data_IF_234008028792
#
_entry.id   IF_234008028792
#
_cell.length_a   1.000
_cell.length_b   1.000
_cell.length_c   1.000
_cell.angle_alpha   90.00
_cell.angle_beta   90.00
_cell.angle_gamma   90.00
#
_symmetry.space_group_name_H-M   'P 1'
#
loop_
_entity.id
_entity.type
_entity.pdbx_description
1 polymer ?
#
# COMPACT_ATOMS: atom_id res chain seq x y z
N UNK A 1 -25.78 8.73 50.34
CA UNK A 1 -27.19 8.39 49.83
C UNK A 1 -27.47 8.98 48.35
N UNK A 2 -27.55 8.16 47.48
CA UNK A 2 -27.72 8.61 45.51
C UNK A 2 -26.44 8.63 44.95
N UNK A 3 -26.33 7.84 44.75
CA UNK A 3 -27.26 6.64 43.30
C UNK A 3 -25.90 7.17 41.85
N UNK A 4 -25.41 5.50 41.78
CA UNK A 4 -24.69 5.00 40.34
C UNK A 4 -25.65 5.41 39.01
N UNK A 5 -25.48 5.72 38.08
CA UNK A 5 -25.88 5.40 36.93
C UNK A 5 -24.48 5.48 35.72
N UNK A 6 -24.35 4.39 35.28
CA UNK A 6 -23.96 4.26 34.10
C UNK A 6 -24.54 3.94 33.11
N UNK A 7 -24.34 4.90 32.17
CA UNK A 7 -24.81 4.21 30.82
C UNK A 7 -23.98 3.31 30.05
N UNK A 8 -24.44 2.52 29.56
CA UNK A 8 -23.79 1.88 28.51
C UNK A 8 -24.17 2.48 27.37
N UNK A 9 -22.85 3.00 26.76
CA UNK A 9 -22.79 3.27 25.39
C UNK A 9 -22.22 2.18 24.52
N UNK A 10 -23.21 1.49 23.55
CA UNK A 10 -22.91 0.73 22.29
C UNK A 10 -21.43 1.36 21.67
N UNK A 11 -20.37 0.31 21.64
CA UNK A 11 -19.53 0.53 20.80
C UNK A 11 -19.42 -0.37 19.44
N UNK A 12 -20.45 0.32 18.39
CA UNK A 12 -20.53 -0.10 16.88
C UNK A 12 -19.43 -0.57 16.28
N UNK A 13 -19.03 -1.67 16.02
CA UNK A 13 -17.55 -2.20 15.40
C UNK A 13 -18.02 -1.87 14.51
N UNK A 14 -16.85 -0.75 13.80
CA UNK A 14 -16.42 -0.39 12.93
C UNK A 14 -15.91 -1.29 12.04
N UNK A 15 -15.75 -1.98 11.14
CA UNK A 15 -14.99 -2.79 10.40
C UNK A 15 -14.14 -1.90 9.36
N UNK A 16 -12.70 -2.47 9.97
CA UNK A 16 -11.60 -1.98 9.29
C UNK A 16 -12.18 -2.38 7.91
N UNK A 17 -11.93 -1.07 6.35
CA UNK A 17 -12.09 -1.28 5.24
C UNK A 17 -10.52 -1.65 5.08
N UNK A 18 -10.09 -2.34 4.97
CA UNK A 18 -9.23 -2.88 3.64
C UNK A 18 -9.35 -2.77 2.26
N UNK A 19 -9.03 -2.57 1.17
CA UNK A 19 -9.97 -2.21 -0.17
C UNK A 19 -9.99 -3.47 -0.92
N UNK A 20 -10.60 -4.07 -0.71
CA UNK A 20 -11.68 -5.34 -1.08
C UNK A 20 -11.54 -4.76 -2.87
N UNK A 21 -10.69 -5.67 -3.38
CA UNK A 21 -11.20 -6.02 -5.00
C UNK A 21 -12.62 -6.25 -5.20
N UNK A 22 -13.12 -5.35 -5.54
CA UNK A 22 -14.50 -5.50 -6.55
C UNK A 22 -14.73 -6.45 -7.14
N UNK A 23 -15.56 -7.25 -6.11
CA UNK A 23 -16.39 -8.85 -6.79
C UNK A 23 -17.23 -7.89 -7.59
N UNK A 24 -17.01 -7.60 -8.98
CA UNK A 24 -18.37 -7.83 -10.28
C UNK A 24 -19.61 -8.52 -10.02
N UNK A 25 -20.77 -8.40 -9.09
CA UNK A 25 -21.68 -8.63 -9.58
C UNK A 25 -22.82 -8.06 -10.10
N UNK A 26 -22.59 -8.02 -11.44
CA UNK A 26 -23.46 -8.00 -12.62
C UNK A 26 -23.67 -8.76 -13.58
N UNK A 27 -24.00 -9.92 -13.42
CA UNK A 27 -24.33 -10.64 -14.92
C UNK A 27 -24.75 -12.02 -14.39
N UNK A 28 -26.01 -12.36 -14.06
CA UNK A 28 -26.70 -13.17 -14.04
C UNK A 28 -27.97 -13.35 -13.95
N UNK A 29 -28.23 -13.60 -15.55
CA UNK A 29 -29.66 -13.62 -15.98
C UNK A 29 -28.99 -13.76 -17.10
N UNK A 30 -29.86 -14.91 -17.88
CA UNK A 30 -29.76 -15.25 -19.40
C UNK A 30 -28.86 -15.82 -20.01
N UNK A 31 -28.73 -17.48 -20.12
CA UNK A 31 -29.45 -18.53 -21.13
C UNK A 31 -29.08 -19.45 -20.78
N UNK A 32 -30.42 -20.37 -20.32
CA UNK A 32 -29.98 -21.66 -20.63
C UNK A 32 -30.57 -22.41 -21.93
N UNK A 33 -29.60 -23.43 -21.60
CA UNK A 33 -29.77 -24.80 -23.17
C UNK A 33 -28.57 -24.85 -24.24
N UNK A 34 -28.26 -25.50 -24.26
CA UNK A 34 -27.75 -26.67 -25.50
C UNK A 34 -26.81 -27.92 -25.37
N UNK A 35 -26.87 -29.06 -24.94
CA UNK A 35 -26.32 -29.48 -25.56
C UNK A 35 -26.11 -29.92 -26.45
N UNK A 36 -24.55 -30.52 -27.41
CA UNK A 36 -24.39 -31.26 -27.55
C UNK A 36 -22.85 -31.22 -27.90
N UNK A 37 -22.53 -32.49 -27.44
CA UNK A 37 -20.98 -33.39 -27.89
C UNK A 37 -20.09 -33.22 -28.99
N UNK A 38 -18.93 -32.43 -29.16
CA UNK A 38 -17.82 -33.02 -30.59
C UNK A 38 -16.53 -32.89 -29.67
N UNK A 39 -15.68 -33.94 -29.21
CA UNK A 39 -14.56 -34.04 -29.19
C UNK A 39 -13.46 -33.49 -30.21
N UNK A 40 -12.84 -32.34 -29.78
CA UNK A 40 -11.59 -32.19 -30.70
C UNK A 40 -10.44 -31.99 -29.85
N UNK A 41 -9.37 -32.45 -29.97
CA UNK A 41 -7.94 -32.43 -29.18
C UNK A 41 -7.32 -31.28 -29.57
N UNK A 42 -7.42 -30.27 -28.72
CA UNK A 42 -6.31 -28.76 -28.68
C UNK A 42 -5.65 -28.36 -27.40
N UNK A 43 -4.71 -29.40 -26.93
CA UNK A 43 -3.78 -29.42 -25.84
C UNK A 43 -3.09 -28.17 -26.42
N UNK A 44 -2.76 -27.17 -25.49
CA UNK A 44 -2.11 -26.18 -25.39
C UNK A 44 -2.13 -24.35 -25.31
N UNK A 45 -3.07 -23.99 -24.29
CA UNK A 45 -2.94 -22.89 -23.80
C UNK A 45 -3.34 -22.17 -22.26
N UNK A 46 -3.73 -23.36 -21.28
CA UNK A 46 -3.91 -23.10 -20.15
C UNK A 46 -3.24 -22.68 -18.99
N UNK A 47 -1.85 -22.46 -19.50
CA UNK A 47 -0.51 -22.74 -18.52
C UNK A 47 -0.10 -21.18 -17.79
N UNK A 48 -0.50 -19.93 -18.13
CA UNK A 48 -0.02 -19.09 -18.28
C UNK A 48 -0.86 -18.10 -17.24
N UNK A 49 -2.27 -18.03 -17.13
CA UNK A 49 -3.03 -17.29 -16.44
C UNK A 49 -2.89 -18.58 -14.78
N UNK A 50 -3.25 -19.48 -14.73
CA UNK A 50 -2.87 -20.46 -12.89
C UNK A 50 -1.42 -20.12 -12.57
N UNK A 51 -0.40 -20.02 -13.51
CA UNK A 51 0.85 -19.77 -13.33
C UNK A 51 1.11 -18.36 -12.36
N UNK A 52 -0.09 -17.42 -13.29
CA UNK A 52 0.56 -16.18 -12.53
C UNK A 52 -0.07 -16.19 -11.19
N UNK A 53 -1.59 -16.28 -11.32
CA UNK A 53 -1.96 -16.59 -10.20
C UNK A 53 -2.03 -16.80 -8.95
N UNK A 54 -0.76 -18.24 -8.65
CA UNK A 54 -0.03 -19.10 -7.93
C UNK A 54 0.99 -17.77 -7.60
N UNK A 55 2.14 -16.97 -8.29
CA UNK A 55 3.01 -15.87 -7.76
C UNK A 55 2.22 -14.98 -7.53
N UNK A 56 1.31 -14.53 -7.44
CA UNK A 56 0.89 -13.39 -6.89
C UNK A 56 0.36 -13.65 -5.72
N UNK A 57 -0.37 -14.80 -5.70
CA UNK A 57 -0.96 -15.45 -3.98
C UNK A 57 0.20 -15.34 -3.21
N UNK A 58 1.24 -15.80 -3.60
CA UNK A 58 2.35 -16.28 -2.69
C UNK A 58 3.24 -14.66 -2.45
N UNK A 59 2.92 -13.63 -3.20
CA UNK A 59 3.73 -12.24 -3.68
C UNK A 59 2.78 -11.46 -2.31
N UNK A 60 0.79 -11.34 -1.83
CA UNK A 60 0.06 -11.35 -1.41
C UNK A 60 0.37 -11.83 0.38
N UNK A 61 0.03 -13.13 0.22
CA UNK A 61 0.50 -13.90 1.61
C UNK A 61 1.78 -13.44 2.02
N UNK A 62 2.89 -13.00 1.32
CA UNK A 62 3.85 -13.02 1.86
C UNK A 62 4.25 -11.09 2.54
N UNK A 63 3.55 -10.16 1.25
CA UNK A 63 3.58 -8.79 1.96
C UNK A 63 2.83 -8.79 2.97
N UNK A 64 1.40 -9.43 3.58
CA UNK A 64 0.79 -9.57 4.79
C UNK A 64 1.53 -10.15 5.93
N UNK A 65 1.93 -11.22 5.97
CA UNK A 65 3.31 -11.73 7.11
C UNK A 65 4.40 -11.38 7.68
N UNK A 66 4.87 -10.77 6.27
CA UNK A 66 6.05 -9.58 6.60
C UNK A 66 5.96 -8.21 6.87
N UNK A 67 4.75 -7.64 6.86
CA UNK A 67 4.40 -6.40 6.69
C UNK A 67 3.79 -6.39 7.87
N UNK A 68 3.66 -7.59 8.66
CA UNK A 68 3.19 -7.75 10.26
C UNK A 68 4.40 -8.01 11.07
N UNK A 69 5.22 -8.85 10.68
CA UNK A 69 6.07 -9.47 11.67
C UNK A 69 7.82 -8.81 11.19
N UNK A 70 7.91 -8.65 10.30
CA UNK A 70 9.14 -7.92 9.62
C UNK A 70 9.79 -9.17 8.76
N UNK A 71 10.90 -8.94 7.60
CA UNK A 71 11.04 -9.78 6.75
C UNK A 71 11.87 -11.13 7.38
N UNK A 72 12.98 -10.51 8.76
CA UNK A 72 14.04 -11.92 9.00
C UNK A 72 13.05 -12.27 9.93
N UNK A 73 11.90 -11.99 10.87
CA UNK A 73 10.75 -12.91 11.29
C UNK A 73 10.35 -14.07 10.41
N UNK A 74 9.56 -13.51 9.44
CA UNK A 74 9.02 -14.44 8.31
C UNK A 74 9.81 -15.85 7.74
N UNK A 75 9.61 -16.79 8.00
CA UNK A 75 10.07 -18.61 7.78
C UNK A 75 9.48 -18.50 6.51
N UNK A 76 10.18 -18.69 5.45
CA UNK A 76 9.70 -19.57 4.22
C UNK A 76 8.64 -20.57 4.10
N UNK A 77 8.98 -21.67 5.22
CA UNK A 77 7.60 -22.44 5.71
C UNK A 77 6.12 -21.81 5.86
N UNK A 78 6.40 -20.93 6.21
CA UNK A 78 5.07 -20.38 7.15
C UNK A 78 4.91 -19.21 5.76
N UNK A 79 5.04 -18.67 4.67
CA UNK A 79 4.44 -18.42 3.53
C UNK A 79 3.83 -19.11 2.64
N UNK A 80 4.40 -20.63 2.54
CA UNK A 80 3.90 -21.57 1.64
C UNK A 80 2.94 -22.20 1.70
N UNK A 81 2.82 -22.70 3.89
CA UNK A 81 1.75 -22.98 4.30
C UNK A 81 0.63 -22.43 4.22
N UNK A 82 1.02 -20.98 4.21
CA UNK A 82 -0.23 -20.30 4.08
C UNK A 82 -1.05 -19.97 3.08
N UNK A 83 0.16 -19.79 2.06
CA UNK A 83 -0.62 -19.86 0.62
C UNK A 83 -0.60 -21.14 -0.22
N UNK A 84 -0.41 -21.87 1.06
CA UNK A 84 -1.50 -23.45 0.48
C UNK A 84 -0.58 -24.07 -1.11
N UNK A 85 0.36 -23.57 -1.04
CA UNK A 85 2.07 -24.11 -2.15
C UNK A 85 2.68 -24.72 -1.40
N UNK A 86 2.99 -25.92 -2.34
CA UNK A 86 4.52 -26.87 -2.35
C UNK A 86 5.89 -25.76 -2.15
N UNK A 87 6.95 -26.53 -1.81
CA UNK A 87 8.38 -25.76 -1.86
C UNK A 87 8.89 -25.64 -2.94
N UNK A 88 8.75 -26.77 -3.95
CA UNK A 88 9.15 -26.64 -5.59
C UNK A 88 8.52 -25.43 -6.12
N UNK A 89 7.08 -24.97 -5.90
CA UNK A 89 6.78 -24.06 -6.56
C UNK A 89 7.50 -22.74 -6.09
N UNK A 90 7.72 -22.33 -5.13
CA UNK A 90 8.67 -21.24 -4.48
C UNK A 90 10.20 -20.47 -5.15
N UNK A 91 10.76 -21.91 -5.54
CA UNK A 91 11.67 -21.66 -5.96
C UNK A 91 11.61 -22.09 -7.66
N UNK A 92 10.67 -22.12 -8.00
CA UNK A 92 10.46 -22.19 -9.63
C UNK A 92 9.80 -21.07 -9.42
N UNK A 93 9.53 -19.75 -9.02
CA UNK A 93 8.97 -18.44 -9.09
C UNK A 93 9.59 -17.41 -8.46
N UNK A 94 10.49 -17.79 -7.32
CA UNK A 94 11.66 -16.62 -7.28
C UNK A 94 13.26 -16.86 -6.93
N UNK A 95 13.79 -18.43 -6.90
CA UNK A 95 14.96 -18.77 -6.72
C UNK A 95 15.07 -18.49 -5.52
N UNK A 96 15.30 -17.90 -5.04
CA UNK A 96 15.60 -17.61 -3.19
C UNK A 96 14.76 -16.68 -2.64
N UNK A 97 14.60 -16.58 -1.27
CA UNK A 97 14.28 -15.67 -0.38
C UNK A 97 14.51 -14.22 -0.70
N UNK A 98 15.82 -13.54 -0.96
CA UNK A 98 16.32 -12.42 -1.51
C UNK A 98 15.32 -11.91 -2.61
N UNK A 99 15.29 -12.85 -3.78
CA UNK A 99 14.72 -12.44 -5.02
C UNK A 99 13.12 -12.29 -4.84
N UNK A 100 12.15 -13.02 -3.98
CA UNK A 100 11.37 -13.11 -3.13
C UNK A 100 10.57 -11.72 -2.76
N UNK A 101 11.98 -11.24 -1.48
CA UNK A 101 12.04 -10.29 -1.30
C UNK A 101 11.64 -8.89 -2.12
N UNK A 102 12.56 -8.98 -3.38
CA UNK A 102 12.70 -7.97 -4.59
C UNK A 102 11.06 -7.94 -4.79
N UNK A 103 10.32 -9.31 -5.51
CA UNK A 103 9.50 -9.34 -5.69
C UNK A 103 8.37 -8.74 -5.37
N UNK A 104 8.42 -8.64 -4.17
CA UNK A 104 7.35 -8.44 -2.83
C UNK A 104 7.34 -7.00 -2.85
N UNK A 105 8.68 -6.48 -2.51
CA UNK A 105 8.56 -4.84 -2.74
C UNK A 105 8.46 -4.38 -4.11
N UNK A 106 8.53 -4.71 -5.20
CA UNK A 106 8.16 -4.47 -6.47
C UNK A 106 6.64 -4.17 -6.44
N UNK A 107 6.15 -5.60 -6.19
CA UNK A 107 4.49 -5.57 -6.30
C UNK A 107 3.86 -4.73 -5.67
N UNK A 108 4.48 -4.62 -4.50
CA UNK A 108 4.06 -3.24 -2.93
C UNK A 108 3.73 -1.76 -3.78
N UNK A 109 5.46 -1.61 -4.27
CA UNK A 109 5.28 -0.10 -4.81
C UNK A 109 4.46 -0.25 -6.19
N UNK A 110 4.19 -0.70 -7.00
CA UNK A 110 3.52 -1.19 -8.20
C UNK A 110 2.27 -0.69 -7.89
N UNK A 111 1.43 -1.68 -6.87
CA UNK A 111 0.30 -1.03 -6.44
C UNK A 111 -0.15 -0.04 -5.74
N UNK A 112 0.95 0.86 -4.76
CA UNK A 112 1.19 1.96 -3.85
C UNK A 112 1.00 3.08 -5.09
N UNK A 113 2.02 2.91 -5.96
CA UNK A 113 2.12 4.37 -7.26
C UNK A 113 0.86 4.17 -8.02
N UNK A 114 0.78 2.94 -8.62
CA UNK A 114 -1.18 3.36 -9.12
C UNK A 114 -2.20 3.62 -7.60
N UNK A 115 -2.34 3.88 -6.77
CA UNK A 115 -2.76 4.15 -5.87
C UNK A 115 -2.76 6.13 -5.87
N UNK A 116 -1.42 5.87 -6.24
CA UNK A 116 -1.18 7.04 -5.37
C UNK A 116 -1.79 8.11 -7.12
N UNK A 117 -1.40 7.76 -7.68
CA UNK A 117 -1.62 7.99 -9.51
C UNK A 117 -3.33 8.51 -9.74
N UNK A 118 -3.86 7.46 -9.25
CA UNK A 118 -5.44 7.53 -8.93
C UNK A 118 -5.95 8.38 -8.03
N UNK A 119 -5.11 8.65 -6.48
CA UNK A 119 -5.59 9.36 -5.97
C UNK A 119 -5.72 10.97 -6.59
N UNK A 120 -4.13 11.52 -7.03
CA UNK A 120 -3.35 12.84 -7.64
C UNK A 120 -4.42 13.11 -9.08
N UNK A 121 -5.17 12.05 -9.89
CA UNK A 121 -5.94 12.33 -11.00
C UNK A 121 -7.48 12.20 -10.55
N UNK A 122 -7.86 12.41 -9.53
CA UNK A 122 -9.23 12.50 -9.03
C UNK A 122 -10.08 13.91 -9.75
N UNK A 123 -10.88 13.66 -10.30
CA UNK A 123 -11.94 14.69 -11.32
C UNK A 123 -12.56 15.70 -10.24
N UNK A 124 -13.12 16.70 -10.42
CA UNK A 124 -13.04 17.90 -9.76
C UNK A 124 -13.00 18.43 -8.49
N UNK A 125 -11.32 18.35 -8.46
CA UNK A 125 -10.61 18.61 -7.59
C UNK A 125 -9.20 19.39 -8.00
N UNK A 126 -9.06 20.90 -7.21
CA UNK A 126 -7.60 21.14 -7.64
C UNK A 126 -5.92 20.49 -7.00
N UNK A 127 -4.90 20.59 -7.50
CA UNK A 127 -4.17 19.86 -6.61
C UNK A 127 -4.06 19.73 -5.11
N UNK A 128 -4.39 20.99 -4.72
CA UNK A 128 -3.97 21.43 -3.58
C UNK A 128 -5.10 19.98 -2.58
N UNK A 129 -6.07 19.94 -3.32
CA UNK A 129 -7.31 18.91 -2.59
C UNK A 129 -6.74 17.74 -3.05
N UNK A 130 -5.97 17.35 -3.69
CA UNK A 130 -6.00 15.76 -4.17
C UNK A 130 -4.25 16.02 -3.36
N UNK A 131 -3.80 16.58 -3.00
CA UNK A 131 -2.59 16.39 -2.36
C UNK A 131 -2.77 16.54 -0.59
N UNK A 132 -3.70 17.10 -0.16
CA UNK A 132 -4.54 16.88 1.27
C UNK A 132 -5.13 15.55 1.25
N UNK A 133 -5.84 15.03 0.18
CA UNK A 133 -6.54 13.95 0.19
C UNK A 133 -5.77 12.70 0.83
N UNK A 134 -4.28 12.94 -0.16
CA UNK A 134 -3.09 11.85 -0.02
C UNK A 134 -2.62 11.60 0.77
N UNK A 135 -2.72 13.08 1.82
CA UNK A 135 -1.73 13.19 3.26
C UNK A 135 -2.69 12.58 4.24
N UNK A 136 -3.93 13.02 3.90
CA UNK A 136 -4.97 12.71 4.82
C UNK A 136 -5.41 10.98 4.68
N UNK A 137 -5.09 9.87 3.44
CA UNK A 137 -5.33 8.58 3.70
C UNK A 137 -3.98 8.42 3.98
N UNK A 138 -2.89 8.52 3.67
CA UNK A 138 -1.68 8.25 4.59
C UNK A 138 -1.71 8.57 6.23
N UNK A 139 -2.32 9.45 6.57
CA UNK A 139 -2.65 9.42 8.09
C UNK A 139 -3.92 8.08 8.58
N UNK A 140 -4.91 7.89 7.86
CA UNK A 140 -5.37 7.37 8.29
C UNK A 140 -5.72 5.85 7.95
N UNK A 141 -4.37 5.53 7.16
CA UNK A 141 -3.88 4.22 6.96
C UNK A 141 -3.12 3.88 7.84
N UNK A 142 -2.11 4.54 8.63
CA UNK A 142 -0.94 4.41 9.48
C UNK A 142 -1.20 4.98 10.97
N UNK A 143 -2.61 5.51 11.23
CA UNK A 143 -2.95 5.74 12.72
C UNK A 143 -3.28 4.97 13.38
N UNK A 144 -3.61 3.46 13.03
CA UNK A 144 -4.08 2.58 13.86
C UNK A 144 -2.77 1.99 14.36
N UNK A 145 -2.95 1.17 15.50
CA UNK A 145 -1.80 0.87 16.41
C UNK A 145 -1.72 -0.80 16.21
N UNK A 146 -2.71 -1.55 15.50
CA UNK A 146 -2.88 -2.61 14.87
C UNK A 146 -2.51 -2.40 13.39
N UNK A 147 -1.95 -1.36 12.48
CA UNK A 147 -1.85 -1.43 11.09
C UNK A 147 -0.62 -2.48 11.06
N UNK A 148 -1.15 -3.44 10.61
CA UNK A 148 0.09 -5.12 10.36
C UNK A 148 0.22 -4.56 8.65
N UNK A 149 1.22 -3.81 8.42
CA UNK A 149 2.13 -4.07 7.40
C UNK A 149 1.46 -3.20 6.03
N UNK A 150 0.70 -1.66 6.52
CA UNK A 150 0.58 -0.92 5.62
C UNK A 150 1.42 -0.07 4.98
N UNK A 151 2.35 -0.16 5.28
CA UNK A 151 3.70 0.85 4.72
C UNK A 151 4.79 -0.33 5.06
N UNK A 152 4.81 -0.99 3.95
CA UNK A 152 6.45 -1.79 3.48
C UNK A 152 7.00 -0.40 3.89
N UNK A 153 7.69 0.25 3.25
CA UNK A 153 8.77 1.55 3.55
C UNK A 153 9.15 1.74 4.66
N UNK A 154 7.97 1.91 5.72
CA UNK A 154 8.09 2.04 7.28
C UNK A 154 8.35 0.87 7.85
N UNK A 155 8.11 -0.67 7.50
CA UNK A 155 8.29 -1.38 8.35
C UNK A 155 9.26 -2.11 7.90
N UNK A 156 10.45 -2.13 6.59
CA UNK A 156 10.85 -2.92 6.11
C UNK A 156 12.55 -2.19 5.85
N UNK A 157 12.33 -0.72 5.92
CA UNK A 157 13.08 0.39 5.04
C UNK A 157 14.09 0.16 5.51
N UNK A 158 14.63 -0.14 6.66
CA UNK A 158 15.97 -0.07 7.79
C UNK A 158 16.28 -1.41 8.12
N UNK A 159 15.20 -2.82 8.28
CA UNK A 159 15.46 -4.05 8.01
C UNK A 159 16.66 -4.77 6.80
N UNK A 160 16.00 -4.42 5.51
CA UNK A 160 15.92 -5.45 4.29
C UNK A 160 17.16 -4.05 3.57
N UNK A 161 17.29 -3.21 3.92
CA UNK A 161 18.76 -2.40 3.22
C UNK A 161 19.48 -2.23 3.36
N UNK A 162 20.27 -2.92 5.09
CA UNK A 162 21.26 -3.71 5.82
C UNK A 162 21.18 -4.85 5.33
N UNK A 163 20.22 -5.60 4.76
CA UNK A 163 20.46 -7.26 4.78
C UNK A 163 20.87 -7.74 2.87
N UNK A 164 20.12 -6.75 2.00
CA UNK A 164 20.38 -7.18 0.80
C UNK A 164 20.29 -5.82 -0.20
N UNK A 165 21.35 -5.93 -0.82
CA UNK A 165 21.23 -4.76 -2.03
C UNK A 165 19.98 -4.76 -2.86
N UNK A 166 20.14 -5.94 -3.02
CA UNK A 166 18.97 -5.88 -4.51
C UNK A 166 17.25 -5.21 -3.74
N UNK A 167 17.31 -6.02 -2.57
CA UNK A 167 16.37 -5.13 -1.88
C UNK A 167 16.45 -3.53 -1.40
N UNK A 168 17.43 -3.43 -1.58
CA UNK A 168 17.70 -2.12 -0.88
C UNK A 168 17.43 -1.30 -2.16
N UNK A 169 17.98 -1.80 -3.48
CA UNK A 169 17.73 -0.71 -4.41
C UNK A 169 16.35 -0.53 -5.29
N UNK A 170 15.70 -2.04 -4.82
CA UNK A 170 14.12 -1.64 -4.65
C UNK A 170 13.46 -0.82 -3.93
N UNK A 171 13.14 -0.93 -2.51
CA UNK A 171 13.38 0.51 -2.06
C UNK A 171 13.43 1.73 -2.58
N UNK A 172 14.75 1.76 -2.82
CA UNK A 172 15.36 3.48 -3.93
C UNK A 172 14.27 3.90 -4.97
N UNK A 173 14.23 2.74 -5.89
CA UNK A 173 12.94 2.56 -6.68
C UNK A 173 11.91 3.22 -6.26
N UNK A 174 11.18 2.42 -5.91
CA UNK A 174 10.10 2.63 -5.13
C UNK A 174 9.46 3.85 -4.70
N UNK A 175 10.52 4.51 -3.41
CA UNK A 175 10.59 5.32 -2.84
C UNK A 175 11.07 6.57 -3.64
N UNK A 176 11.45 6.65 -4.46
CA UNK A 176 11.73 7.59 -5.90
C UNK A 176 10.73 7.86 -6.12
N UNK A 177 10.10 6.74 -7.38
CA UNK A 177 8.94 6.75 -7.67
C UNK A 177 7.97 7.67 -7.51
N UNK A 178 7.38 7.03 -5.53
CA UNK A 178 7.00 8.67 -4.95
C UNK A 178 6.89 9.61 -4.99
N UNK A 179 8.56 10.12 -4.25
CA UNK A 179 8.86 11.37 -4.31
C UNK A 179 8.73 11.78 -5.68
N UNK A 180 8.90 11.13 -7.13
CA UNK A 180 8.52 12.12 -8.04
C UNK A 180 7.12 12.41 -8.66
N UNK A 181 5.96 11.50 -8.38
CA UNK A 181 4.84 11.60 -8.17
C UNK A 181 3.89 13.16 -7.84
N UNK A 182 4.68 13.35 -6.65
CA UNK A 182 4.47 14.28 -5.16
C UNK A 182 5.41 15.49 -6.00
N UNK A 183 6.41 15.39 -6.64
CA UNK A 183 6.94 16.54 -7.44
C UNK A 183 5.95 17.07 -8.27
N UNK A 184 6.07 16.15 -9.20
CA UNK A 184 5.03 16.79 -10.23
C UNK A 184 3.19 17.33 -9.78
N UNK A 185 3.14 16.73 -9.04
CA UNK A 185 2.13 17.24 -8.31
C UNK A 185 1.68 18.77 -7.72
N UNK A 186 3.22 18.52 -7.48
CA UNK A 186 3.39 20.10 -6.67
C UNK A 186 3.38 20.99 -7.92
N UNK A 187 4.24 20.84 -8.63
CA UNK A 187 4.71 21.51 -10.05
C UNK A 187 3.08 21.89 -10.85
N UNK A 188 2.57 21.23 -10.63
CA UNK A 188 1.10 21.19 -11.24
C UNK A 188 0.22 21.98 -10.47
N UNK A 189 0.30 22.01 -9.33
CA UNK A 189 -0.36 22.82 -8.08
C UNK A 189 -0.08 24.00 -7.79
N UNK A 190 1.26 24.37 -8.16
CA UNK A 190 1.73 25.74 -8.06
C UNK A 190 1.36 26.20 -10.05
N UNK A 191 1.53 25.69 -10.78
CA UNK A 191 1.21 26.37 -12.32
C UNK A 191 -0.30 26.42 -12.12
N UNK A 192 -0.96 25.64 -11.73
CA UNK A 192 -2.80 25.90 -11.43
C UNK A 192 -2.93 26.93 -10.24
N UNK A 193 -1.99 27.49 -9.42
CA UNK A 193 -2.25 28.42 -8.56
C UNK A 193 -3.14 27.60 -7.16
N UNK A 194 -3.31 26.37 -7.23
CA UNK A 194 -4.02 26.01 -5.95
C UNK A 194 -3.60 25.56 -4.87
N UNK A 195 -1.72 25.71 -4.77
CA UNK A 195 -0.59 25.82 -4.05
C UNK A 195 0.36 27.01 -4.19
N UNK A 196 0.99 27.45 -3.26
CA UNK A 196 2.71 27.64 -3.51
C UNK A 196 3.48 27.26 -2.60
N UNK A 197 4.69 27.15 -3.15
CA UNK A 197 5.41 26.56 -2.45
C UNK A 197 7.09 27.78 -2.46
N UNK A 198 8.17 27.64 -1.59
CA UNK A 198 9.31 27.79 -1.52
C UNK A 198 10.48 27.31 -2.22
N UNK A 199 11.05 27.54 -3.33
CA UNK A 199 11.98 26.74 -3.85
C UNK A 199 11.57 25.87 -4.66
N UNK A 200 12.73 24.24 -5.16
CA UNK A 200 12.24 23.53 -5.54
C UNK A 200 11.42 22.53 -5.66
N UNK A 201 10.30 22.00 -6.12
CA UNK A 201 9.33 21.18 -6.24
C UNK A 201 9.78 20.10 -5.76
N UNK A 202 10.99 19.26 -6.00
CA UNK A 202 11.66 17.96 -5.99
C UNK A 202 11.95 18.19 -4.83
N UNK A 203 12.70 18.76 -3.95
CA UNK A 203 13.17 18.77 -3.00
C UNK A 203 12.37 19.17 -1.64
N UNK A 204 11.09 20.08 -2.11
CA UNK A 204 9.64 20.05 -1.41
C UNK A 204 8.82 18.65 -1.26
N UNK A 205 8.92 17.66 -2.32
CA UNK A 205 8.19 16.49 -1.78
C UNK A 205 9.19 15.66 -1.83
N UNK A 206 10.88 15.74 -1.12
CA UNK A 206 11.53 15.09 -0.98
C UNK A 206 11.04 15.13 0.64
N UNK A 207 11.61 16.26 1.10
CA UNK A 207 10.90 16.74 2.31
C UNK A 207 9.43 16.08 3.37
N UNK A 208 8.68 16.47 2.43
CA UNK A 208 7.23 15.83 2.77
C UNK A 208 7.86 14.32 2.61
N UNK A 209 7.65 13.86 2.13
CA UNK A 209 7.93 12.27 2.16
C UNK A 209 9.05 11.91 3.23
N UNK A 210 9.79 12.20 3.29
CA UNK A 210 10.78 12.63 4.69
C UNK A 210 10.40 12.87 6.18
N UNK A 211 9.44 13.58 6.50
CA UNK A 211 8.67 14.13 7.45
C UNK A 211 7.02 13.11 7.71
N UNK A 212 7.14 12.55 6.55
CA UNK A 212 5.86 11.26 7.06
C UNK A 212 6.01 10.37 7.04
N UNK A 213 7.07 9.58 6.70
CA UNK A 213 8.10 8.73 7.22
C UNK A 213 8.32 8.41 8.25
N UNK A 214 8.93 9.93 9.03
CA UNK A 214 9.25 10.07 10.20
C UNK A 214 7.59 10.34 11.22
N UNK A 215 6.78 10.83 11.01
CA UNK A 215 5.92 10.62 11.35
C UNK A 215 5.12 9.21 11.63
N UNK A 216 5.25 8.44 10.36
CA UNK A 216 4.82 7.15 10.59
C UNK A 216 5.41 6.31 11.62
N UNK A 217 6.55 6.29 11.50
CA UNK A 217 7.67 5.56 12.54
C UNK A 217 7.19 6.30 14.44
N UNK A 218 7.20 7.99 14.49
CA UNK A 218 6.94 8.32 15.88
C UNK A 218 5.67 7.68 16.20
N UNK A 219 4.80 7.88 15.56
CA UNK A 219 3.34 7.09 16.12
C UNK A 219 3.41 6.10 16.63
N UNK A 220 4.04 5.03 15.92
CA UNK A 220 4.46 3.43 16.38
C UNK A 220 5.03 3.74 17.81
N UNK A 221 6.12 4.89 17.85
CA UNK A 221 6.58 4.85 19.07
C UNK A 221 5.84 5.23 20.47
N UNK A 222 5.27 6.41 20.31
CA UNK A 222 4.71 7.14 20.68
C UNK A 222 3.46 6.69 21.35
N UNK A 223 2.91 5.83 20.16
CA UNK A 223 1.33 5.56 20.63
C UNK A 223 0.55 6.62 20.74
N UNK A 224 0.64 7.16 19.71
CA UNK A 224 -0.87 8.30 19.75
C UNK A 224 -0.43 9.06 18.32
N UNK A 225 -1.49 10.28 17.45
CA UNK A 225 -1.51 10.59 16.64
C UNK A 225 -0.97 12.04 16.27
N UNK A 226 -0.30 12.32 17.09
CA UNK A 226 0.17 13.67 17.39
C UNK A 226 1.30 13.85 16.53
N UNK A 227 2.10 12.73 16.49
CA UNK A 227 3.26 13.20 14.63
C UNK A 227 2.62 13.31 13.77
N UNK A 228 1.60 12.79 13.51
CA UNK A 228 0.76 12.77 12.07
C UNK A 228 0.25 14.38 11.98
N UNK A 229 -0.55 14.97 13.16
CA UNK A 229 -1.22 16.42 13.30
C UNK A 229 0.33 17.29 12.98
N UNK A 230 1.22 17.05 14.10
CA UNK A 230 2.47 18.09 13.62
C UNK A 230 2.75 18.19 11.80
N UNK A 231 2.83 17.07 11.65
CA UNK A 231 3.43 16.67 9.92
C UNK A 231 2.11 17.17 8.86
N UNK A 232 0.68 16.95 8.73
CA UNK A 232 -0.74 18.06 8.58
C UNK A 232 -0.20 19.02 8.50
N UNK A 233 0.22 19.70 10.00
CA UNK A 233 0.66 21.42 9.85
C UNK A 233 1.50 21.60 8.96
N UNK A 234 2.94 20.89 9.34
CA UNK A 234 4.20 21.23 8.46
C UNK A 234 3.76 21.21 6.71
N UNK A 235 2.64 20.25 6.30
CA UNK A 235 2.93 20.09 4.96
C UNK A 235 2.28 21.28 4.63
N UNK A 236 0.77 21.52 5.22
CA UNK A 236 -0.04 23.25 4.88
C UNK A 236 0.68 24.17 5.14
N UNK A 237 1.89 24.32 5.71
CA UNK A 237 2.70 25.57 5.62
C UNK A 237 3.48 25.50 4.30
N UNK A 238 4.13 24.32 4.20
CA UNK A 238 5.01 24.36 3.16
C UNK A 238 4.43 24.48 2.20
N UNK A 239 3.65 23.77 1.81
CA UNK A 239 2.39 23.81 0.53
C UNK A 239 1.35 25.13 0.20
N UNK A 240 1.72 25.89 1.47
CA UNK A 240 0.27 27.49 1.74
C UNK A 240 -0.56 27.08 0.86
N UNK A 241 -0.95 25.95 1.72
CA UNK A 241 -2.47 25.17 1.58
C UNK A 241 -3.35 26.00 2.83
N UNK A 242 -4.93 26.61 1.72
CA UNK A 242 -6.18 27.25 2.58
C UNK A 242 -6.67 26.37 3.71
N UNK A 243 -6.06 26.68 4.87
CA UNK A 243 -6.90 26.14 6.43
C UNK A 243 -8.13 26.30 6.24
#
# INVERSE_FOLDING_TARGET
>A
MAEKRIMNGDLGLMACLCPRKRQDTFFKLLVDDWSTTRYSPYMATANTSETTDVRENIIAVGQRLIGAKGFSAVGLNEILSEAGVPKGSFYHYFGSKDAFGVALLESYFEDYLDDLDRTLAQPGLDMAQRLADYFRIWQETQSFYDCQGKCLAVKLGAEVADMSEAMRAALNRGTAGIVSRLARAIETGVTERSLAIEGDPQNVAQSLYQLWLGASIMVKIVRNVQPFAMATTTTQQMLHLAT
#
